data_IF_099116126403
#
_entry.id   IF_099116126403
#
_cell.length_a   1.000
_cell.length_b   1.000
_cell.length_c   1.000
_cell.angle_alpha   90.00
_cell.angle_beta   90.00
_cell.angle_gamma   90.00
#
_symmetry.space_group_name_H-M   'P 1'
#
loop_
_entity.id
_entity.type
_entity.pdbx_description
1 polymer ?
#
# COMPACT_ATOMS: atom_id res chain seq x y z
N UNK A 1 -3.98 2.42 12.19
CA UNK A 1 -2.84 1.56 12.20
C UNK A 1 -3.00 0.27 11.68
N UNK A 2 -2.15 0.06 10.64
CA UNK A 2 -1.95 -0.89 9.84
C UNK A 2 -1.52 -2.26 10.89
N UNK A 3 -2.12 -3.22 10.53
CA UNK A 3 -1.30 -4.40 11.12
C UNK A 3 -0.23 -5.21 10.85
N UNK A 4 0.25 -4.85 9.74
CA UNK A 4 1.35 -5.52 9.49
C UNK A 4 2.42 -4.56 9.20
N UNK A 5 3.54 -4.86 9.21
CA UNK A 5 4.67 -3.60 8.48
C UNK A 5 6.18 -4.24 8.46
N UNK A 6 6.35 -4.17 7.11
CA UNK A 6 7.79 -4.44 6.56
C UNK A 6 9.28 -3.58 6.54
N UNK A 7 10.13 -3.93 6.60
CA UNK A 7 11.21 -3.32 7.06
C UNK A 7 11.65 -2.95 5.86
N UNK A 8 11.89 -1.36 5.54
CA UNK A 8 12.24 -0.55 4.40
C UNK A 8 13.58 -0.56 4.04
N UNK A 9 14.72 -1.91 4.34
CA UNK A 9 15.89 -1.53 3.76
C UNK A 9 16.51 -2.32 2.69
N UNK A 10 15.82 -2.59 2.03
CA UNK A 10 15.75 -3.23 0.27
C UNK A 10 14.67 -3.52 -0.25
N UNK A 11 13.39 -3.06 -0.08
CA UNK A 11 12.11 -3.35 -0.87
C UNK A 11 12.56 -2.63 -2.74
N UNK A 12 12.44 -4.05 -3.12
CA UNK A 12 12.36 -4.17 -4.43
C UNK A 12 11.03 -4.01 -4.62
N UNK A 13 10.16 -3.32 -6.23
CA UNK A 13 8.98 -3.15 -6.39
C UNK A 13 8.75 -4.68 -6.34
N UNK A 14 9.09 -5.52 -6.77
CA UNK A 14 8.77 -6.99 -6.37
C UNK A 14 7.73 -7.81 -4.94
N UNK A 15 8.85 -6.92 -4.22
CA UNK A 15 8.76 -7.23 -2.92
C UNK A 15 7.48 -6.53 -1.90
N UNK A 16 7.37 -5.17 -2.55
CA UNK A 16 6.12 -4.63 -2.24
C UNK A 16 4.84 -5.26 -2.76
N UNK A 17 5.12 -5.11 -4.20
CA UNK A 17 3.72 -6.73 -4.21
C UNK A 17 3.70 -7.63 -3.98
N UNK A 18 4.57 -8.48 -3.84
CA UNK A 18 4.35 -9.88 -2.93
C UNK A 18 3.77 -9.60 -1.63
N UNK A 19 4.55 -8.78 -0.96
CA UNK A 19 3.74 -8.04 0.36
C UNK A 19 1.94 -7.98 0.34
N UNK A 20 1.64 -7.40 -0.49
CA UNK A 20 0.55 -7.29 -0.71
C UNK A 20 -0.29 -8.11 -0.93
N UNK A 21 0.24 -8.99 -1.89
CA UNK A 21 -0.55 -10.25 -2.34
C UNK A 21 -0.74 -11.37 -0.99
N UNK A 22 0.42 -11.39 -0.10
CA UNK A 22 0.70 -12.10 1.28
C UNK A 22 -0.53 -11.87 2.21
N UNK A 23 -0.39 -9.99 2.06
CA UNK A 23 -1.31 -9.32 3.39
C UNK A 23 -2.92 -9.86 2.72
N UNK A 24 -3.05 -9.53 1.67
CA UNK A 24 -4.74 -10.23 0.84
C UNK A 24 -4.67 -11.85 0.97
N UNK A 25 -3.97 -12.20 0.77
CA UNK A 25 -4.06 -13.66 1.33
C UNK A 25 -4.30 -14.19 2.42
N UNK A 26 -3.60 -13.83 3.26
CA UNK A 26 -3.09 -13.94 4.70
C UNK A 26 -4.74 -13.44 5.49
N UNK A 27 -5.41 -12.29 4.45
CA UNK A 27 -7.59 -11.80 5.05
C UNK A 27 -8.36 -12.65 4.19
N UNK A 28 -7.75 -13.95 3.41
CA UNK A 28 -8.63 -14.41 2.69
C UNK A 28 -9.68 -13.48 1.32
N UNK A 29 -8.92 -12.53 1.02
CA UNK A 29 -9.68 -11.33 0.58
C UNK A 29 -8.73 -11.30 -1.17
N UNK A 30 -9.54 -11.01 -1.90
CA UNK A 30 -8.76 -10.82 -3.66
C UNK A 30 -8.93 -9.19 -3.37
N UNK A 31 -8.04 -8.52 -4.30
CA UNK A 31 -7.76 -6.88 -4.33
C UNK A 31 -9.01 -6.44 -4.54
N UNK A 32 -10.24 -7.23 -5.57
CA UNK A 32 -11.30 -6.23 -5.62
C UNK A 32 -12.32 -6.67 -4.61
N UNK A 33 -12.24 -6.93 -3.57
CA UNK A 33 -13.28 -7.56 -2.75
C UNK A 33 -12.88 -5.90 -0.93
N UNK A 34 -11.79 -5.27 -1.37
CA UNK A 34 -11.13 -4.36 -0.56
C UNK A 34 -11.77 -3.21 -1.05
N UNK A 35 -12.71 -2.09 -0.24
CA UNK A 35 -13.21 -1.15 -0.32
C UNK A 35 -12.60 0.18 -0.65
N UNK A 36 -11.35 -0.01 -0.45
CA UNK A 36 -10.40 1.52 -1.17
C UNK A 36 -9.04 0.94 -1.00
N UNK A 37 -8.49 2.11 -1.41
CA UNK A 37 -6.65 1.81 -0.87
C UNK A 37 -6.60 3.00 -0.08
N UNK A 38 -5.78 2.94 1.01
CA UNK A 38 -4.86 3.87 1.55
C UNK A 38 -3.35 4.20 1.51
N UNK A 39 -2.73 5.49 1.02
CA UNK A 39 -1.68 5.74 0.82
C UNK A 39 -0.92 6.76 2.00
N UNK A 40 0.20 6.17 2.85
CA UNK A 40 1.06 7.11 3.38
C UNK A 40 1.69 8.39 2.51
N UNK A 41 0.83 9.65 3.36
CA UNK A 41 1.74 10.80 2.56
C UNK A 41 3.11 11.41 3.32
N UNK A 42 3.35 10.51 4.76
CA UNK A 42 4.66 11.14 5.13
C UNK A 42 4.31 11.50 6.41
N UNK A 43 5.05 12.54 6.99
CA UNK A 43 6.45 12.65 6.69
C UNK A 43 7.30 10.93 6.57
N UNK A 44 8.30 11.49 5.50
CA UNK A 44 8.99 10.13 5.05
C UNK A 44 10.46 10.36 4.16
N UNK A 45 11.02 9.25 3.75
CA UNK A 45 11.56 9.64 2.13
C UNK A 45 10.60 10.24 1.06
N UNK A 46 10.88 11.07 0.44
CA UNK A 46 10.76 11.68 -0.90
C UNK A 46 10.03 10.52 -1.86
N UNK A 47 11.49 9.34 -2.36
CA UNK A 47 11.36 8.62 -3.12
C UNK A 47 10.23 7.43 -2.76
N UNK A 48 10.19 7.33 -1.44
CA UNK A 48 10.07 5.79 -0.81
C UNK A 48 8.37 6.21 -0.90
N UNK A 49 7.91 7.81 -0.27
CA UNK A 49 6.20 7.81 -0.66
C UNK A 49 5.63 7.82 -1.90
N UNK A 50 7.00 8.50 -2.96
CA UNK A 50 6.01 8.46 -4.63
C UNK A 50 5.92 6.95 -5.35
N UNK A 51 6.78 6.40 -4.56
CA UNK A 51 6.55 4.35 -4.93
C UNK A 51 5.31 4.02 -4.55
N UNK A 52 5.39 4.88 -2.74
CA UNK A 52 4.02 4.10 -2.21
C UNK A 52 2.98 4.49 -3.44
N UNK A 53 2.76 5.75 -3.06
CA UNK A 53 1.82 6.51 -3.95
C UNK A 53 1.34 5.93 -5.20
N UNK A 54 2.40 6.07 -5.66
CA UNK A 54 2.13 5.43 -7.78
C UNK A 54 1.79 3.68 -7.63
N UNK A 55 2.18 2.66 -6.54
CA UNK A 55 1.61 1.55 -6.36
C UNK A 55 0.58 1.52 -5.79
N UNK A 56 -0.09 2.06 -4.99
CA UNK A 56 -1.32 2.12 -3.85
C UNK A 56 -2.48 2.80 -5.27
N UNK A 57 -2.26 3.70 -6.07
CA UNK A 57 -2.59 4.48 -7.43
C UNK A 57 -3.01 3.54 -8.36
N UNK A 58 -2.26 2.86 -9.47
CA UNK A 58 -2.09 1.72 -9.84
C UNK A 58 -3.06 0.40 -9.42
N UNK A 59 -2.91 -0.04 -8.17
CA UNK A 59 -3.74 -1.50 -7.34
C UNK A 59 -5.20 -0.54 -7.45
N UNK A 60 -5.51 0.59 -6.79
CA UNK A 60 -6.46 1.02 -7.17
C UNK A 60 -7.08 0.98 -8.22
N UNK A 61 -6.80 1.87 -9.32
CA UNK A 61 -7.28 1.65 -10.82
C UNK A 61 -7.31 0.54 -11.12
N UNK A 62 -6.40 -1.15 -10.96
CA UNK A 62 -6.62 -1.81 -11.38
C UNK A 62 -7.79 -2.96 -10.76
N UNK A 63 -8.08 -2.49 -8.91
CA UNK A 63 -9.35 -3.12 -8.55
C UNK A 63 -10.38 -2.31 -8.49
N UNK A 64 -10.30 -0.94 -9.31
CA UNK A 64 -12.15 -0.35 -9.79
C UNK A 64 -11.97 0.26 -8.41
N UNK A 65 -11.43 0.55 -7.79
CA UNK A 65 -11.69 0.87 -6.09
C UNK A 65 -11.08 2.80 -5.88
N UNK A 66 -11.77 3.40 -4.95
CA UNK A 66 -10.78 4.52 -4.28
C UNK A 66 -9.66 4.37 -3.86
N UNK A 67 -8.71 5.64 -3.51
CA UNK A 67 -7.80 5.81 -3.35
C UNK A 67 -7.55 6.89 -1.94
N UNK A 68 -6.96 6.79 -1.07
CA UNK A 68 -6.95 7.92 -0.25
C UNK A 68 -5.99 7.80 0.50
N UNK A 69 -5.26 9.41 0.70
CA UNK A 69 -4.41 9.76 1.35
C UNK A 69 -4.31 9.85 2.69
N UNK A 70 -3.47 9.51 3.61
CA UNK A 70 -3.36 9.16 4.76
C UNK A 70 -1.85 10.07 5.03
N UNK A 71 -2.50 10.63 6.07
CA UNK A 71 -0.43 11.89 6.29
C UNK A 71 -0.20 10.61 7.46
N UNK A 72 0.54 10.58 7.55
CA UNK A 72 1.48 9.53 8.31
C UNK A 72 1.20 10.09 10.43
N UNK A 73 1.40 11.53 10.22
CA UNK A 73 0.83 12.09 11.66
C UNK A 73 -0.26 11.86 12.27
N UNK A 74 -1.65 10.82 11.73
CA UNK A 74 -2.42 10.94 11.99
C UNK A 74 -2.83 9.17 11.56
N UNK A 75 -1.85 8.19 11.64
CA UNK A 75 -2.22 6.89 10.97
C UNK A 75 -1.82 5.95 12.36
#
# INVERSE_FOLDING_TARGET
>A
AADRAFPARTDSLEQIVANIDETLKGAGLALKEVDGIGVGLGPGSWTGIRVGVTVGKMLAFSAGRPVAGVPTLAA
#
